data_IF_273713409475
#
_entry.id   IF_273713409475
#
_cell.length_a   1.000
_cell.length_b   1.000
_cell.length_c   1.000
_cell.angle_alpha   90.00
_cell.angle_beta   90.00
_cell.angle_gamma   90.00
#
_symmetry.space_group_name_H-M   'P 1'
#
loop_
_entity.id
_entity.type
_entity.pdbx_description
1 polymer ?
#
# COMPACT_ATOMS: atom_id res chain seq x y z
N UNK A 1 -33.20 -28.80 -17.57
CA UNK A 1 -33.58 -29.34 -16.32
C UNK A 1 -33.18 -28.82 -15.59
N UNK A 2 -33.34 -27.91 -14.30
CA UNK A 2 -32.84 -27.59 -13.35
C UNK A 2 -31.83 -28.36 -12.43
N UNK A 3 -30.59 -27.53 -12.29
CA UNK A 3 -30.01 -26.89 -11.02
C UNK A 3 -29.14 -27.62 -10.17
N UNK A 4 -28.29 -27.90 -9.43
CA UNK A 4 -27.36 -27.88 -8.47
C UNK A 4 -26.31 -28.57 -8.34
N UNK A 5 -25.35 -27.90 -8.30
CA UNK A 5 -23.95 -27.75 -7.59
C UNK A 5 -23.87 -27.15 -6.70
N UNK A 6 -24.59 -27.16 -5.76
CA UNK A 6 -23.99 -26.84 -4.04
C UNK A 6 -23.05 -27.72 -3.26
N UNK A 7 -22.58 -27.35 -3.01
CA UNK A 7 -21.13 -27.51 -1.79
C UNK A 7 -20.13 -27.00 -1.56
N UNK A 8 -20.09 -25.85 -0.89
CA UNK A 8 -18.74 -25.70 -0.48
C UNK A 8 -18.47 -27.07 0.56
N UNK A 9 -17.12 -27.60 0.77
CA UNK A 9 -16.08 -27.24 1.85
C UNK A 9 -14.68 -26.77 1.32
N UNK A 10 -14.79 -25.54 2.22
CA UNK A 10 -13.22 -25.37 2.88
C UNK A 10 -11.95 -25.93 2.35
N UNK A 11 -10.52 -24.66 2.81
CA UNK A 11 -9.37 -24.80 2.48
C UNK A 11 -8.14 -24.73 1.55
N UNK A 12 -7.82 -23.98 0.20
CA UNK A 12 -7.04 -22.85 1.05
C UNK A 12 -6.98 -22.14 0.00
N UNK A 13 -7.42 -20.52 0.45
CA UNK A 13 -7.20 -19.39 -0.36
C UNK A 13 -5.84 -18.66 0.27
N UNK A 14 -5.17 -19.72 0.86
CA UNK A 14 -3.83 -18.97 1.27
C UNK A 14 -2.79 -18.60 0.49
N UNK A 15 -3.31 -18.88 -1.15
CA UNK A 15 -2.43 -18.46 -2.06
C UNK A 15 -2.33 -17.30 -2.84
N UNK A 16 -2.84 -16.00 -2.03
CA UNK A 16 -2.91 -14.53 -3.07
C UNK A 16 -1.60 -13.86 -2.11
N UNK A 17 -0.40 -14.19 -1.18
CA UNK A 17 0.90 -13.42 -0.90
C UNK A 17 2.01 -14.22 -1.30
N UNK A 18 1.75 -14.90 -2.31
CA UNK A 18 3.33 -15.18 -3.26
C UNK A 18 3.60 -14.32 -4.50
N UNK A 19 2.93 -12.92 -4.52
CA UNK A 19 3.18 -12.19 -5.15
C UNK A 19 4.07 -10.92 -4.93
N UNK A 20 5.14 -11.07 -3.92
CA UNK A 20 5.75 -10.14 -3.29
C UNK A 20 7.36 -9.82 -4.29
N UNK A 21 7.59 -9.75 -5.34
CA UNK A 21 8.43 -9.55 -6.26
C UNK A 21 8.18 -8.72 -7.72
N UNK A 22 6.42 -8.32 -8.24
CA UNK A 22 6.48 -7.98 -9.13
C UNK A 22 6.46 -6.48 -8.49
N UNK A 23 8.08 -5.81 -9.04
CA UNK A 23 7.24 -3.89 -9.61
C UNK A 23 6.47 -3.66 -9.73
N UNK A 24 5.74 -2.81 -9.30
CA UNK A 24 4.05 -2.07 -9.48
C UNK A 24 4.60 -1.92 -11.00
N UNK A 25 3.77 -2.27 -11.93
CA UNK A 25 3.81 -1.49 -13.64
C UNK A 25 3.70 0.28 -13.38
N UNK A 26 2.93 0.65 -12.52
CA UNK A 26 2.69 1.87 -12.41
C UNK A 26 3.72 2.41 -11.35
N UNK A 27 4.46 3.63 -11.18
CA UNK A 27 4.67 4.58 -10.08
C UNK A 27 4.14 5.21 -10.40
N UNK A 28 3.84 5.79 -8.94
CA UNK A 28 2.62 7.00 -8.48
C UNK A 28 4.32 8.04 -8.46
N UNK A 29 3.75 9.43 -8.28
CA UNK A 29 4.71 11.15 -7.80
C UNK A 29 3.88 10.86 -6.31
N UNK A 30 4.74 9.90 -5.46
CA UNK A 30 4.60 10.64 -4.39
C UNK A 30 5.11 11.84 -3.69
N UNK A 31 5.41 12.48 -4.22
CA UNK A 31 5.87 14.14 -4.38
C UNK A 31 4.44 14.82 -4.12
N UNK A 32 3.34 14.80 -4.84
CA UNK A 32 2.33 15.32 -4.76
C UNK A 32 1.83 14.69 -3.38
N UNK A 33 1.98 14.31 -2.58
CA UNK A 33 1.68 14.26 -1.15
C UNK A 33 2.13 15.19 -0.42
N UNK A 34 1.08 15.71 0.29
CA UNK A 34 2.16 17.05 1.03
C UNK A 34 2.79 16.92 2.20
N UNK A 35 4.12 17.51 2.11
CA UNK A 35 5.19 17.24 3.00
C UNK A 35 6.30 16.03 2.60
N UNK A 36 5.92 15.31 1.70
CA UNK A 36 6.93 14.43 0.67
C UNK A 36 7.71 15.30 0.07
N UNK A 37 8.81 14.93 0.34
CA UNK A 37 10.32 15.29 -0.95
C UNK A 37 10.55 14.61 -1.28
N UNK A 38 11.97 14.83 -2.17
CA UNK A 38 12.59 13.84 -2.65
C UNK A 38 12.97 13.04 -1.84
N UNK A 39 13.71 13.45 -0.38
CA UNK A 39 13.82 12.53 0.00
C UNK A 39 13.57 11.65 0.83
N UNK A 40 12.29 12.01 0.98
CA UNK A 40 11.05 10.90 1.57
C UNK A 40 11.17 9.92 0.84
N UNK A 41 10.89 10.35 -0.65
CA UNK A 41 10.63 9.29 -1.77
C UNK A 41 11.40 8.57 -1.94
N UNK A 42 12.67 8.89 -1.80
CA UNK A 42 14.01 8.06 -1.66
C UNK A 42 14.23 6.97 -0.68
N UNK A 43 13.49 7.42 0.20
CA UNK A 43 13.46 6.60 1.51
C UNK A 43 12.13 5.34 1.43
N UNK A 44 11.05 5.58 1.38
CA UNK A 44 9.90 4.91 0.70
C UNK A 44 10.06 3.81 -0.45
N UNK A 45 11.24 4.66 -1.71
CA UNK A 45 11.28 3.70 -2.98
C UNK A 45 12.67 2.39 -2.16
N UNK A 46 13.49 2.83 -1.25
CA UNK A 46 14.38 1.98 -0.72
C UNK A 46 13.64 1.20 -0.09
N UNK A 47 11.98 1.13 0.60
CA UNK A 47 11.36 0.36 0.80
C UNK A 47 10.17 -0.54 0.09
N UNK A 48 10.50 -0.53 -0.85
CA UNK A 48 9.83 -0.47 -1.95
C UNK A 48 8.46 -0.13 -2.23
N UNK A 49 8.24 0.94 -1.47
CA UNK A 49 6.97 1.82 -2.04
C UNK A 49 7.17 2.77 -3.01
N UNK A 50 6.22 2.48 -3.94
CA UNK A 50 6.20 3.38 -4.98
C UNK A 50 4.86 3.70 -5.39
N UNK A 51 3.47 3.53 -4.89
CA UNK A 51 2.47 4.18 -5.40
C UNK A 51 1.78 4.42 -4.29
N UNK A 52 0.64 5.23 -4.31
CA UNK A 52 -0.11 5.80 -3.51
C UNK A 52 -1.01 4.55 -2.54
N UNK A 53 -1.55 3.38 -3.54
CA UNK A 53 -2.05 2.40 -2.96
C UNK A 53 -1.40 1.93 -1.97
N UNK A 54 -0.16 1.40 -2.13
CA UNK A 54 0.75 0.80 -1.37
C UNK A 54 1.13 1.47 -0.35
N UNK A 55 0.68 2.97 -0.10
CA UNK A 55 1.49 4.07 0.86
C UNK A 55 0.10 3.48 1.90
N UNK A 56 -1.12 3.91 1.07
CA UNK A 56 -2.34 4.07 1.66
C UNK A 56 -3.04 2.54 2.53
N UNK A 57 -2.39 1.27 2.08
CA UNK A 57 -2.68 0.01 2.56
C UNK A 57 -1.73 -0.17 4.05
N UNK A 58 -0.74 0.89 3.96
CA UNK A 58 0.29 0.70 5.06
C UNK A 58 -0.20 1.45 6.43
N UNK A 59 -0.04 1.00 8.11
CA UNK A 59 -0.38 1.51 8.81
C UNK A 59 0.54 2.72 9.37
N UNK A 60 0.39 3.89 10.22
CA UNK A 60 1.16 4.49 10.36
C UNK A 60 2.28 4.10 11.66
N UNK A 61 2.15 3.38 12.21
CA UNK A 61 3.59 2.57 12.77
C UNK A 61 4.22 2.07 11.85
N UNK A 62 3.91 1.40 11.02
CA UNK A 62 4.80 0.99 9.95
C UNK A 62 5.38 1.21 9.28
N UNK A 63 4.78 2.53 8.63
CA UNK A 63 5.10 4.00 7.96
C UNK A 63 6.40 4.42 8.61
N UNK A 64 5.92 4.53 10.25
CA UNK A 64 7.01 5.28 11.38
C UNK A 64 8.49 4.85 11.05
N UNK A 65 8.61 3.64 10.57
CA UNK A 65 9.54 2.94 10.82
C UNK A 65 10.46 3.74 10.21
N UNK A 66 10.02 4.40 8.48
CA UNK A 66 11.39 4.87 7.96
C UNK A 66 12.18 6.43 9.10
N UNK A 67 13.25 6.59 8.30
CA UNK A 67 13.95 7.35 9.19
C UNK A 67 13.65 8.99 9.15
N UNK A 68 12.99 9.27 9.28
CA UNK A 68 12.78 10.86 9.33
C UNK A 68 11.15 10.98 9.54
N UNK A 69 10.13 9.68 9.55
CA UNK A 69 9.04 9.95 9.37
C UNK A 69 8.35 9.51 10.39
N UNK A 70 7.51 10.31 11.51
CA UNK A 70 6.99 10.19 12.74
C UNK A 70 6.11 9.73 12.79
N UNK A 71 4.52 9.04 13.55
CA UNK A 71 3.51 8.90 13.12
C UNK A 71 2.71 9.74 13.06
N UNK A 72 2.62 11.11 13.64
CA UNK A 72 1.83 11.93 12.56
C UNK A 72 1.96 12.61 11.54
N UNK A 73 3.31 12.35 11.00
CA UNK A 73 3.42 12.71 9.68
C UNK A 73 3.24 11.49 9.14
N UNK A 74 3.32 9.79 9.22
CA UNK A 74 2.81 8.93 9.10
C UNK A 74 1.10 8.80 8.38
N UNK A 75 0.71 9.28 9.35
CA UNK A 75 -0.76 9.24 9.15
C UNK A 75 -1.60 10.80 8.20
N UNK A 76 -0.80 11.41 8.20
CA UNK A 76 -1.26 12.48 7.07
C UNK A 76 -0.78 11.82 5.53
N UNK A 77 0.27 11.10 5.55
CA UNK A 77 0.47 10.73 4.22
C UNK A 77 -0.36 9.93 3.76
N UNK A 78 -0.77 8.60 4.69
CA UNK A 78 -1.58 7.47 4.50
C UNK A 78 -3.14 8.44 4.03
N UNK A 79 -3.23 9.38 4.76
CA UNK A 79 -5.09 9.75 4.91
C UNK A 79 -4.59 10.49 3.08
N UNK A 80 -3.73 11.28 2.70
CA UNK A 80 -3.22 11.43 1.93
C UNK A 80 -3.75 10.84 0.48
N UNK A 81 -2.59 9.83 0.46
CA UNK A 81 -3.03 8.77 -0.14
C UNK A 81 -4.06 8.44 -0.56
N UNK A 82 -4.91 7.92 0.34
CA UNK A 82 -6.66 7.70 0.16
C UNK A 82 -7.02 8.29 -0.44
N UNK A 83 -7.07 9.83 -0.21
CA UNK A 83 -7.88 10.99 -0.81
C UNK A 83 -7.36 11.22 -2.53
N UNK A 84 -6.07 10.79 -2.76
CA UNK A 84 -5.62 10.74 -4.33
C UNK A 84 -6.53 9.48 -4.84
N UNK A 85 -6.55 8.30 -3.90
CA UNK A 85 -6.96 7.18 -4.53
C UNK A 85 -8.77 7.05 -4.74
N UNK A 86 -9.51 8.12 -4.09
CA UNK A 86 -10.82 8.31 -3.77
C UNK A 86 -11.56 7.46 -3.05
N UNK A 87 -10.46 6.55 -1.89
CA UNK A 87 -11.49 5.89 -1.14
C UNK A 87 -11.35 6.28 0.42
#
# INVERSE_FOLDING_TARGET
MTNVYHKSPEIIVEALEERADELPQTIDDLTEIKGIGPGTVEKLNARKIYTYRQLAELTPEKLSEAPGIGIATARKFIEEAKNLLGI
#
